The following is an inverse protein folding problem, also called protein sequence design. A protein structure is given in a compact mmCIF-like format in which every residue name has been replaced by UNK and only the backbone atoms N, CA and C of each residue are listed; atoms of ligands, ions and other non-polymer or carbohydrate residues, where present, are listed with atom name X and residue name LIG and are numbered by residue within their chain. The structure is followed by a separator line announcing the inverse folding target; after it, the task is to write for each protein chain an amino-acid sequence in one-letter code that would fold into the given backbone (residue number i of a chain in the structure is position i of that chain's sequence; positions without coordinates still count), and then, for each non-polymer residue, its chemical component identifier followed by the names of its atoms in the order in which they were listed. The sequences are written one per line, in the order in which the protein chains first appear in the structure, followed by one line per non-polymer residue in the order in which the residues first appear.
data_IF_093058284785
#
_entry.id   IF_093058284785
#
_cell.length_a   1.000
_cell.length_b   1.000
_cell.length_c   1.000
_cell.angle_alpha   90.00
_cell.angle_beta   90.00
_cell.angle_gamma   90.00
#
_symmetry.space_group_name_H-M   'P 1'
#
loop_
_entity.id
_entity.type
_entity.pdbx_description
1 polymer ?
#
# COMPACT_ATOMS: atom_id res chain seq x y z
N UNK A 1 -12.61 -17.59 -9.98
CA UNK A 1 -11.62 -17.88 -10.83
C UNK A 1 -10.44 -17.05 -10.82
N UNK A 2 -10.35 -15.79 -10.79
CA UNK A 2 -9.71 -14.93 -10.71
C UNK A 2 -9.38 -14.57 -9.75
N UNK A 3 -9.55 -14.64 -8.26
CA UNK A 3 -8.70 -14.20 -7.12
C UNK A 3 -7.62 -15.44 -6.93
N UNK A 4 -7.88 -16.58 -7.87
CA UNK A 4 -6.51 -17.74 -7.44
C UNK A 4 -5.51 -17.42 -7.93
N UNK A 5 -5.82 -16.23 -9.68
CA UNK A 5 -4.69 -15.97 -10.44
C UNK A 5 -4.22 -14.62 -9.87
N UNK A 6 -4.47 -14.00 -9.25
CA UNK A 6 -4.10 -12.58 -7.92
C UNK A 6 -3.32 -13.22 -7.32
N UNK A 7 -3.57 -14.19 -6.44
CA UNK A 7 -2.76 -14.95 -5.72
C UNK A 7 -1.41 -15.23 -6.14
N UNK A 8 -1.50 -16.08 -6.95
CA UNK A 8 -0.37 -16.50 -7.59
C UNK A 8 0.49 -15.62 -8.47
N UNK A 9 -0.03 -14.78 -8.61
CA UNK A 9 1.18 -13.60 -9.33
C UNK A 9 1.06 -12.01 -8.03
N UNK A 10 0.99 -12.55 -6.86
CA UNK A 10 1.22 -11.64 -5.99
C UNK A 10 0.91 -10.42 -6.10
N UNK A 11 -0.32 -10.07 -7.18
CA UNK A 11 -0.64 -8.82 -7.31
C UNK A 11 -2.04 -8.49 -6.96
N UNK A 12 -2.71 -7.41 -6.38
CA UNK A 12 -3.79 -7.35 -5.97
C UNK A 12 -5.25 -7.28 -7.27
N UNK A 13 -6.37 -7.81 -6.63
CA UNK A 13 -7.73 -8.58 -7.65
C UNK A 13 -7.71 -7.39 -8.30
N UNK A 14 -8.02 -6.32 -8.07
CA UNK A 14 -8.10 -4.45 -9.33
C UNK A 14 -6.94 -4.28 -10.21
N UNK A 15 -5.43 -4.17 -9.96
CA UNK A 15 -4.44 -5.04 -10.77
C UNK A 15 -4.55 -5.57 -11.97
N UNK A 16 -4.93 -6.62 -11.58
CA UNK A 16 -5.12 -8.15 -12.37
C UNK A 16 -6.49 -7.49 -13.43
N UNK A 17 -7.81 -7.33 -12.99
CA UNK A 17 -9.02 -7.21 -13.48
C UNK A 17 -8.22 -5.71 -14.83
N UNK A 18 -7.49 -5.19 -14.43
CA UNK A 18 -7.35 -3.98 -15.06
C UNK A 18 -7.97 -2.82 -14.38
N UNK A 19 -8.88 -2.73 -13.30
CA UNK A 19 -9.47 -1.08 -12.54
C UNK A 19 -8.43 -0.29 -11.78
N UNK A 20 -7.18 -0.65 -12.07
CA UNK A 20 -6.15 0.17 -11.57
C UNK A 20 -4.29 -0.19 -12.58
N UNK A 21 -3.84 1.05 -12.91
CA UNK A 21 -2.47 0.56 -13.09
C UNK A 21 -1.82 0.76 -12.06
N UNK A 22 -2.07 0.64 -11.09
CA UNK A 22 -0.95 0.60 -9.73
C UNK A 22 -0.69 -0.61 -9.29
N UNK A 23 0.13 -1.22 -10.15
CA UNK A 23 1.31 -2.76 -9.11
C UNK A 23 0.92 -2.29 -7.87
N UNK A 24 0.15 -3.13 -6.66
CA UNK A 24 0.83 -3.17 -5.21
C UNK A 24 0.99 -4.58 -4.99
N UNK A 25 1.68 -5.09 -4.67
CA UNK A 25 2.08 -6.46 -3.92
C UNK A 25 1.61 -6.94 -2.51
N UNK A 26 1.00 -8.16 -2.93
CA UNK A 26 0.25 -8.70 -1.68
C UNK A 26 0.52 -8.15 -0.57
N UNK A 27 1.56 -7.94 -0.20
CA UNK A 27 2.53 -7.77 1.50
C UNK A 27 1.87 -6.18 1.73
N UNK A 28 2.74 -5.13 0.38
CA UNK A 28 1.95 -3.97 0.55
C UNK A 28 0.24 -3.83 0.91
N UNK A 29 -0.42 -4.15 -0.11
CA UNK A 29 -1.82 -4.78 0.42
C UNK A 29 -1.75 -5.12 1.97
N UNK A 30 -1.76 -6.11 2.34
CA UNK A 30 -1.98 -6.41 3.60
C UNK A 30 -1.43 -5.63 5.19
N UNK A 31 -0.54 -5.14 4.69
CA UNK A 31 -0.48 -3.72 5.16
C UNK A 31 -1.11 -2.46 5.60
N UNK A 32 -1.65 -2.30 4.30
CA UNK A 32 -2.75 -1.24 4.54
C UNK A 32 -4.19 -1.84 4.77
N UNK A 33 -4.31 -3.17 4.66
CA UNK A 33 -5.58 -3.85 5.78
C UNK A 33 -5.45 -3.94 6.67
N UNK A 34 -4.34 -4.27 7.42
CA UNK A 34 -4.31 -4.38 8.95
C UNK A 34 -3.97 -3.18 9.26
N UNK A 35 -3.54 -1.98 8.69
CA UNK A 35 -3.75 -0.36 8.96
C UNK A 35 -5.58 0.29 9.74
N UNK A 36 -6.11 -0.76 8.62
CA UNK A 36 -7.34 -0.21 8.39
C UNK A 36 -8.19 -1.16 9.66
N UNK A 37 -7.83 -1.72 10.19
CA UNK A 37 -8.27 -3.00 11.04
C UNK A 37 -8.08 -2.51 12.71
N UNK A 38 -7.17 -1.27 12.73
CA UNK A 38 -7.17 -0.66 13.75
C UNK A 38 -7.43 0.61 14.17
N UNK A 39 -7.62 0.79 15.36
CA UNK A 39 -7.98 2.15 16.27
C UNK A 39 -8.02 3.58 15.17
N UNK A 40 -9.00 4.59 15.68
CA UNK A 40 -8.77 5.65 14.42
C UNK A 40 -7.17 6.60 15.34
N UNK A 41 -6.60 6.30 16.92
CA UNK A 41 -5.64 6.63 17.17
C UNK A 41 -4.55 6.30 16.91
N UNK A 42 -5.10 4.69 16.52
CA UNK A 42 -3.41 3.86 16.36
C UNK A 42 -3.16 4.41 14.62
N UNK A 43 -4.18 4.01 14.61
CA UNK A 43 -4.16 4.47 12.45
C UNK A 43 -3.71 6.03 11.91
N UNK A 44 -4.32 6.80 12.54
CA UNK A 44 -3.70 8.06 12.95
C UNK A 44 -2.37 8.40 12.83
N UNK A 45 -0.98 7.81 13.89
CA UNK A 45 0.04 7.92 14.63
C UNK A 45 0.78 6.93 13.37
N UNK A 46 0.52 5.94 12.56
CA UNK A 46 1.03 5.45 11.48
C UNK A 46 0.99 6.25 10.46
N UNK A 47 -0.21 6.79 10.11
CA UNK A 47 -0.32 7.30 8.85
C UNK A 47 0.60 8.74 8.99
N UNK A 48 0.67 9.73 10.43
CA UNK A 48 1.78 10.85 10.32
C UNK A 48 3.12 9.89 10.27
N UNK A 49 3.37 9.17 10.40
CA UNK A 49 5.05 8.47 10.66
C UNK A 49 5.02 8.20 8.79
N UNK A 50 4.29 8.01 8.23
CA UNK A 50 4.55 7.20 7.20
C UNK A 50 4.56 8.53 6.30
N UNK A 51 3.86 9.37 6.27
CA UNK A 51 3.73 10.75 5.56
C UNK A 51 5.11 11.49 5.79
N UNK A 52 5.48 11.00 7.28
CA UNK A 52 7.09 12.00 7.48
C UNK A 52 8.20 11.12 6.85
N UNK A 53 7.97 10.11 6.45
CA UNK A 53 9.22 9.21 5.63
C UNK A 53 9.43 9.46 4.20
N UNK A 54 7.84 9.27 3.35
CA UNK A 54 7.14 9.44 2.52
C UNK A 54 8.00 11.41 1.74
N UNK A 55 7.47 12.28 2.65
CA UNK A 55 8.01 13.82 2.53
C UNK A 55 9.81 13.52 2.50
N UNK A 56 10.00 13.04 3.63
CA UNK A 56 11.71 13.21 3.44
C UNK A 56 12.53 12.47 2.56
N UNK A 57 12.28 11.16 1.96
CA UNK A 57 12.55 10.85 1.06
C UNK A 57 12.41 11.79 -0.13
N UNK A 58 10.79 12.15 -0.88
CA UNK A 58 10.81 12.77 -1.97
C UNK A 58 11.80 14.57 -1.67
N UNK A 59 11.77 14.75 -0.25
CA UNK A 59 12.82 15.51 -0.20
C UNK A 59 13.93 15.70 -0.35
N UNK A 60 14.84 14.60 0.00
CA UNK A 60 16.24 13.96 -0.45
C UNK A 60 16.47 13.86 -1.56
N UNK A 61 15.61 13.34 -2.58
CA UNK A 61 15.57 13.07 -4.81
C UNK A 61 15.40 14.58 -4.95
N UNK A 62 14.62 15.51 -4.34
CA UNK A 62 15.14 16.65 -4.96
C UNK A 62 16.32 17.53 -4.66
N UNK A 63 16.97 17.21 -3.69
CA UNK A 63 18.13 17.73 -3.30
C UNK A 63 19.49 17.32 -3.69
N UNK A 64 19.50 15.65 -4.69
CA UNK A 64 20.37 14.94 -5.05
C UNK A 64 20.53 15.55 -6.42
#
# INVERSE_FOLDING_TARGET
MSNKIANALKVSLDFLVGNTDLELDTETLKRVEDISKLSDDNKKHIYILLDALIRDFKTKEAYA
#
